data_IF_883296923448
#
_entry.id   IF_883296923448
#
_cell.length_a   1.000
_cell.length_b   1.000
_cell.length_c   1.000
_cell.angle_alpha   90.00
_cell.angle_beta   90.00
_cell.angle_gamma   90.00
#
_symmetry.space_group_name_H-M   'P 1'
#
loop_
_entity.id
_entity.type
_entity.pdbx_description
1 polymer ?
#
# COMPACT_ATOMS: atom_id res chain seq x y z
N UNK A 1 -27.53 21.41 4.20
CA UNK A 1 -27.20 21.47 5.65
C UNK A 1 -27.66 20.40 6.29
N UNK A 2 -26.34 19.50 6.48
CA UNK A 2 -26.54 18.30 7.40
C UNK A 2 -27.03 18.90 8.90
N UNK A 3 -28.87 18.28 8.63
CA UNK A 3 -29.23 18.45 10.19
C UNK A 3 -28.31 17.60 11.29
N UNK A 4 -28.35 18.93 12.34
CA UNK A 4 -27.30 18.81 13.53
C UNK A 4 -27.88 17.56 14.53
N UNK A 5 -29.29 16.98 13.81
CA UNK A 5 -29.39 16.36 14.67
C UNK A 5 -29.07 14.75 15.25
N UNK A 6 -28.53 14.27 13.97
CA UNK A 6 -27.86 13.18 14.15
C UNK A 6 -26.49 13.38 14.80
N UNK A 7 -26.24 13.89 16.47
CA UNK A 7 -24.99 14.21 17.30
C UNK A 7 -25.22 12.92 17.70
N UNK A 8 -26.34 12.07 18.14
CA UNK A 8 -26.47 10.59 18.65
C UNK A 8 -25.49 10.11 18.22
N UNK A 9 -24.85 9.83 17.36
CA UNK A 9 -23.35 8.92 16.89
C UNK A 9 -22.51 9.63 17.47
N UNK A 10 -21.97 11.10 17.79
CA UNK A 10 -21.03 11.29 18.62
C UNK A 10 -21.56 10.95 20.28
N UNK A 11 -22.13 10.49 20.91
CA UNK A 11 -22.20 10.46 22.28
C UNK A 11 -22.64 8.77 22.10
N UNK A 12 -22.69 8.39 21.44
CA UNK A 12 -22.80 6.48 21.22
C UNK A 12 -21.63 5.73 20.87
N UNK A 13 -21.52 4.44 21.58
CA UNK A 13 -20.95 3.50 21.17
C UNK A 13 -20.10 3.45 19.50
N UNK A 14 -21.06 4.37 18.80
CA UNK A 14 -20.09 4.34 17.23
C UNK A 14 -18.65 4.91 17.02
N UNK A 15 -18.51 5.96 17.69
CA UNK A 15 -17.07 6.29 17.68
C UNK A 15 -15.89 5.11 18.15
N UNK A 16 -16.32 3.92 18.81
CA UNK A 16 -15.53 2.40 19.20
C UNK A 16 -16.04 1.16 18.59
N UNK A 17 -16.35 2.31 17.20
CA UNK A 17 -16.54 0.47 16.29
C UNK A 17 -15.09 -0.08 15.45
N UNK A 18 -14.81 -1.16 15.42
CA UNK A 18 -13.99 -1.95 15.54
C UNK A 18 -13.18 -1.33 14.42
N UNK A 19 -11.75 -1.40 14.19
CA UNK A 19 -10.83 -0.62 13.29
C UNK A 19 -11.47 -1.06 11.73
N UNK A 20 -12.13 -0.41 11.30
CA UNK A 20 -12.02 -1.02 10.13
C UNK A 20 -10.72 -1.41 9.34
N UNK A 21 -10.69 -2.99 8.51
CA UNK A 21 -9.94 -3.50 8.70
C UNK A 21 -9.44 -4.33 6.83
N UNK A 22 -10.21 -3.40 6.31
CA UNK A 22 -10.29 -3.49 4.69
C UNK A 22 -11.13 -2.35 3.65
N UNK A 23 -10.65 -2.22 2.90
CA UNK A 23 -10.78 -0.79 2.07
C UNK A 23 -10.82 -1.33 0.66
N UNK A 24 -11.42 -0.97 -0.12
CA UNK A 24 -11.80 -0.84 -1.37
C UNK A 24 -11.52 0.64 -2.06
N UNK A 25 -10.40 0.77 -2.80
CA UNK A 25 -10.41 2.00 -3.20
C UNK A 25 -10.33 1.92 -5.09
N UNK A 26 -10.53 2.99 -5.79
CA UNK A 26 -10.08 2.77 -7.13
C UNK A 26 -9.35 3.73 -7.62
N UNK A 27 -9.04 3.75 -8.39
CA UNK A 27 -7.99 4.30 -9.95
C UNK A 27 -8.81 5.81 -9.31
N UNK A 28 -7.37 7.11 -9.31
CA UNK A 28 -7.91 8.40 -9.12
C UNK A 28 -7.72 8.81 -7.49
N UNK A 29 -8.85 7.60 -6.84
CA UNK A 29 -8.34 8.07 -5.40
C UNK A 29 -7.46 8.36 -4.75
N UNK A 30 -8.16 9.57 -3.85
CA UNK A 30 -6.66 10.72 -3.03
C UNK A 30 -7.43 10.62 -1.59
N UNK A 31 -6.42 9.94 -0.73
CA UNK A 31 -6.79 9.90 0.33
C UNK A 31 -6.02 10.67 2.03
N UNK A 32 -6.80 12.07 1.94
CA UNK A 32 -5.80 12.83 2.76
C UNK A 32 -5.56 12.14 4.71
N UNK A 33 -4.64 12.26 5.14
CA UNK A 33 -3.59 11.24 6.08
C UNK A 33 -4.65 12.10 7.42
N UNK A 34 -4.91 13.11 7.65
CA UNK A 34 -5.33 13.85 8.97
C UNK A 34 -6.81 13.80 8.91
N UNK A 35 -7.62 12.65 8.20
CA UNK A 35 -8.92 13.16 8.63
C UNK A 35 -9.21 11.31 8.89
N UNK A 36 -8.21 10.80 9.04
CA UNK A 36 -8.59 9.19 9.48
C UNK A 36 -9.19 8.19 8.75
N UNK A 37 -9.34 9.01 7.15
CA UNK A 37 -10.28 8.15 6.12
C UNK A 37 -9.68 7.31 5.53
N UNK A 38 -8.35 6.86 5.71
CA UNK A 38 -7.89 5.71 4.50
C UNK A 38 -7.19 4.56 5.80
N UNK A 39 -6.80 3.97 5.44
CA UNK A 39 -5.65 3.05 6.07
C UNK A 39 -4.68 3.33 6.77
N UNK A 40 -4.02 3.03 7.35
CA UNK A 40 -2.95 3.41 7.83
C UNK A 40 -1.90 1.93 8.27
N UNK A 41 -0.98 1.90 7.45
CA UNK A 41 0.07 1.20 6.96
C UNK A 41 1.15 0.99 7.58
N UNK A 42 1.49 2.48 8.17
CA UNK A 42 2.97 2.38 8.83
C UNK A 42 3.10 1.15 9.66
N UNK A 43 4.00 0.40 9.98
CA UNK A 43 4.28 -0.63 10.83
C UNK A 43 3.51 -1.62 11.13
N UNK A 44 2.68 -1.50 10.50
CA UNK A 44 1.23 -2.64 10.50
C UNK A 44 1.58 -3.66 8.99
N UNK A 45 1.01 -4.74 9.38
CA UNK A 45 1.24 -5.61 8.73
C UNK A 45 -0.12 -6.38 7.69
N UNK A 46 0.08 -6.07 6.40
CA UNK A 46 -1.08 -5.60 5.21
C UNK A 46 -1.24 -6.55 4.48
N UNK A 47 -2.10 -6.55 3.72
CA UNK A 47 -2.04 -7.24 2.12
C UNK A 47 -2.63 -6.02 1.57
N UNK A 48 -1.98 -5.75 -0.22
CA UNK A 48 -2.45 -4.83 -1.13
C UNK A 48 -2.47 -6.18 -1.98
N UNK A 49 -4.00 -5.59 -2.64
CA UNK A 49 -4.49 -6.91 -3.54
C UNK A 49 -5.04 -5.74 -4.79
N UNK A 50 -4.43 -5.93 -6.19
CA UNK A 50 -4.52 -4.61 -7.08
C UNK A 50 -5.27 -6.00 -8.47
N UNK A 51 -5.66 -5.00 -8.76
CA UNK A 51 -6.22 -5.40 -10.55
C UNK A 51 -6.10 -4.35 -11.52
N UNK A 52 -5.67 -4.72 -12.19
CA UNK A 52 -4.88 -3.90 -13.32
C UNK A 52 -5.03 -4.23 -14.96
N UNK A 53 -4.86 -3.72 -15.50
CA UNK A 53 -4.54 -3.86 -16.95
C UNK A 53 -3.15 -3.27 -17.06
N UNK A 54 -2.09 -4.18 -18.10
CA UNK A 54 -0.83 -3.50 -18.34
C UNK A 54 -0.06 -3.72 -19.46
N UNK A 55 0.20 -2.86 -19.89
CA UNK A 55 1.15 -2.87 -21.51
C UNK A 55 2.81 -2.81 -21.07
N UNK A 56 3.18 -3.19 -22.21
CA UNK A 56 5.02 -3.08 -22.07
C UNK A 56 5.46 -1.90 -21.76
N UNK A 57 4.87 -0.62 -21.93
CA UNK A 57 4.99 0.52 -22.33
C UNK A 57 4.04 1.32 -21.01
N UNK A 58 4.09 0.56 -20.07
CA UNK A 58 3.03 0.88 -18.58
C UNK A 58 3.66 1.14 -17.41
N UNK A 59 4.77 1.97 -17.52
CA UNK A 59 5.21 2.18 -16.05
C UNK A 59 4.73 3.31 -15.39
N UNK A 60 5.11 3.20 -14.07
CA UNK A 60 4.26 4.13 -13.64
C UNK A 60 3.75 4.09 -12.06
N UNK A 61 3.14 4.80 -10.69
CA UNK A 61 2.61 4.38 -9.74
C UNK A 61 1.49 4.15 -9.57
N UNK A 62 1.13 2.69 -9.26
CA UNK A 62 0.15 1.74 -9.10
C UNK A 62 -0.71 3.00 -7.86
N UNK A 63 -0.25 2.89 -6.47
CA UNK A 63 -0.23 2.91 -5.34
C UNK A 63 0.76 3.90 -4.56
N UNK A 64 0.74 5.16 -4.15
CA UNK A 64 1.39 5.56 -2.84
C UNK A 64 0.65 5.75 -2.11
N UNK A 65 1.74 6.19 -1.14
CA UNK A 65 1.12 6.61 0.37
C UNK A 65 2.48 7.49 0.89
N UNK A 66 2.55 9.11 0.63
CA UNK A 66 3.55 9.75 1.03
C UNK A 66 4.71 10.10 0.08
N UNK A 67 5.79 9.93 0.30
CA UNK A 67 6.99 11.24 -0.56
C UNK A 67 8.06 10.76 -0.01
N UNK A 68 9.13 11.96 -0.45
CA UNK A 68 10.91 11.78 -0.42
C UNK A 68 11.03 11.81 1.09
N UNK A 69 9.96 12.13 2.01
CA UNK A 69 10.59 12.08 3.47
C UNK A 69 10.29 10.92 4.28
N UNK A 70 9.23 10.20 3.26
CA UNK A 70 8.71 8.99 4.33
C UNK A 70 7.43 8.81 3.40
N UNK A 71 7.07 7.18 3.30
CA UNK A 71 5.97 6.63 2.63
C UNK A 71 6.41 5.20 2.07
N UNK A 72 5.34 4.63 1.31
CA UNK A 72 5.77 3.62 0.77
C UNK A 72 4.90 3.66 -1.02
N UNK A 73 5.27 2.79 -1.50
CA UNK A 73 5.01 3.13 -3.16
C UNK A 73 4.88 1.47 -3.63
N UNK A 74 3.64 1.69 -4.78
CA UNK A 74 3.97 0.28 -5.29
C UNK A 74 3.67 0.69 -6.75
N UNK A 75 5.02 0.73 -7.57
CA UNK A 75 5.08 0.84 -9.09
C UNK A 75 5.39 0.04 -10.07
N UNK A 76 5.39 0.36 -11.15
CA UNK A 76 6.14 -0.09 -12.28
C UNK A 76 7.07 0.28 -13.08
N UNK A 77 8.48 -0.59 -13.35
CA UNK A 77 9.09 0.45 -13.76
C UNK A 77 10.58 -0.49 -14.34
N UNK A 78 10.12 0.15 -15.94
CA UNK A 78 11.06 -1.27 -16.72
C UNK A 78 10.53 -2.29 -16.41
N UNK A 79 9.03 -2.51 -16.57
CA UNK A 79 8.37 -3.82 -16.98
C UNK A 79 8.71 -4.65 -15.57
N UNK A 80 9.30 -4.13 -14.66
CA UNK A 80 9.24 -4.34 -13.25
C UNK A 80 8.35 -4.19 -11.78
N UNK A 81 7.69 -4.79 -11.09
CA UNK A 81 7.03 -4.31 -10.30
C UNK A 81 8.07 -4.30 -9.15
N UNK A 82 7.76 -2.94 -8.28
CA UNK A 82 8.20 -2.42 -7.21
C UNK A 82 7.93 -2.16 -5.90
N UNK A 83 8.35 -2.96 -4.90
CA UNK A 83 7.35 -2.24 -3.47
C UNK A 83 8.57 -1.30 -3.27
N UNK A 84 8.24 0.14 -2.66
CA UNK A 84 9.37 0.37 -1.95
C UNK A 84 8.59 1.29 -0.34
N UNK A 85 10.03 1.27 0.59
CA UNK A 85 9.45 1.73 1.47
C UNK A 85 10.49 2.73 1.80
N UNK A 86 10.18 3.65 2.10
CA UNK A 86 11.00 5.24 2.43
C UNK A 86 10.82 5.76 3.91
N UNK A 87 12.14 6.11 4.35
CA UNK A 87 12.30 6.78 5.62
C UNK A 87 13.55 7.67 5.18
N UNK A 88 13.14 8.74 5.65
CA UNK A 88 13.86 10.16 5.38
C UNK A 88 14.68 9.80 4.21
N UNK A 89 14.50 9.32 3.21
CA UNK A 89 15.85 9.04 1.96
C UNK A 89 15.94 8.17 1.90
N UNK A 90 16.23 6.97 3.50
CA UNK A 90 16.35 5.60 3.38
C UNK A 90 15.53 4.78 2.54
N UNK A 91 15.82 3.87 1.86
CA UNK A 91 14.71 3.35 0.54
C UNK A 91 14.79 1.51 1.11
N UNK A 92 14.17 1.17 1.41
CA UNK A 92 14.34 -0.43 1.59
C UNK A 92 13.34 -0.84 -0.10
N UNK A 93 13.33 -1.27 -1.45
CA UNK A 93 13.36 -1.43 -2.46
C UNK A 93 12.72 -2.98 -2.55
N UNK A 94 12.19 -3.55 -2.98
CA UNK A 94 12.30 -5.25 -3.46
C UNK A 94 10.81 -4.95 -4.72
N UNK A 95 11.47 -5.96 -5.61
CA UNK A 95 11.11 -6.20 -6.82
C UNK A 95 11.13 -7.31 -7.51
N UNK A 96 10.28 -7.61 -8.77
CA UNK A 96 10.22 -8.77 -9.12
C UNK A 96 11.32 -9.19 -9.80
N UNK A 97 11.73 -10.60 -9.74
CA UNK A 97 12.68 -11.18 -10.39
C UNK A 97 12.89 -11.07 -11.98
N UNK A 98 11.58 -11.13 -12.40
CA UNK A 98 11.63 -11.10 -14.26
C UNK A 98 10.39 -9.38 -13.88
N UNK A 99 10.35 -9.34 -15.57
CA UNK A 99 9.35 -8.71 -16.02
C UNK A 99 8.19 -9.26 -15.64
N UNK A 100 6.89 -8.29 -15.20
CA UNK A 100 5.61 -8.50 -15.68
C UNK A 100 4.95 -8.61 -16.90
N UNK A 101 4.05 -9.61 -17.11
CA UNK A 101 3.35 -9.81 -18.56
C UNK A 101 2.40 -8.83 -18.65
N UNK A 102 2.41 -8.76 -19.75
CA UNK A 102 0.73 -7.72 -19.88
C UNK A 102 -0.21 -8.71 -20.04
N UNK A 103 -1.66 -7.45 -20.22
CA UNK A 103 -2.59 -8.12 -20.13
C UNK A 103 -3.31 -8.05 -18.87
N UNK A 104 -4.35 -8.61 -18.69
CA UNK A 104 -4.99 -7.96 -17.20
C UNK A 104 -4.00 -8.74 -15.83
N UNK A 105 -3.90 -8.34 -14.80
CA UNK A 105 -2.64 -8.65 -14.04
C UNK A 105 -3.56 -8.42 -12.60
N UNK A 106 -3.49 -10.20 -11.96
CA UNK A 106 -3.48 -9.63 -10.55
C UNK A 106 -2.19 -9.32 -9.63
N UNK A 107 -2.17 -8.62 -9.09
CA UNK A 107 -1.00 -8.55 -8.45
C UNK A 107 -1.39 -8.24 -6.79
N UNK A 108 -0.58 -8.92 -6.33
CA UNK A 108 -0.80 -9.18 -4.43
C UNK A 108 0.87 -8.71 -3.90
N UNK A 109 0.62 -7.77 -2.68
CA UNK A 109 1.92 -7.48 -1.97
C UNK A 109 1.38 -7.77 -0.50
N UNK A 110 2.09 -8.19 0.67
CA UNK A 110 1.84 -9.19 1.21
C UNK A 110 3.27 -8.52 1.95
N UNK A 111 2.93 -7.79 3.44
CA UNK A 111 3.52 -6.91 3.98
C UNK A 111 3.66 -7.27 5.40
N UNK A 112 4.36 -7.60 5.91
CA UNK A 112 4.66 -8.64 7.05
C UNK A 112 5.82 -7.38 8.51
N UNK A 113 5.16 -7.26 9.13
CA UNK A 113 6.18 -6.33 10.67
C UNK A 113 6.76 -8.20 11.04
N UNK A 114 8.28 -8.01 11.34
CA UNK A 114 8.59 -8.86 11.74
C UNK A 114 9.44 -8.86 12.87
N UNK A 115 9.74 -7.54 13.62
CA UNK A 115 10.27 -6.95 14.67
C UNK A 115 9.51 -5.40 14.75
N UNK A 116 9.98 -4.60 15.88
CA UNK A 116 9.61 -3.16 16.27
C UNK A 116 9.57 -2.24 14.93
N UNK A 117 11.00 -2.56 14.20
CA UNK A 117 11.10 -1.76 12.82
C UNK A 117 11.44 -2.28 11.69
N UNK A 118 11.33 -3.76 11.64
CA UNK A 118 11.72 -4.53 10.50
C UNK A 118 10.19 -5.40 10.10
N UNK A 119 10.39 -5.31 8.66
CA UNK A 119 9.56 -6.08 8.13
C UNK A 119 9.88 -6.98 6.87
N UNK A 120 9.15 -7.64 6.43
CA UNK A 120 9.18 -8.74 4.96
C UNK A 120 8.32 -8.44 4.21
N UNK A 121 8.78 -8.38 3.38
CA UNK A 121 7.78 -8.28 1.83
C UNK A 121 7.74 -9.44 0.90
N UNK A 122 6.47 -9.72 0.13
CA UNK A 122 6.11 -10.91 -0.65
C UNK A 122 5.67 -10.17 -1.84
N UNK A 123 5.51 -10.04 -3.07
CA UNK A 123 4.82 -9.68 -4.37
C UNK A 123 5.09 -11.17 -4.75
N UNK A 124 3.63 -11.02 -5.55
CA UNK A 124 2.79 -12.25 -6.24
C UNK A 124 2.43 -11.26 -7.28
N UNK A 125 2.16 -11.82 -8.85
CA UNK A 125 2.12 -11.41 -10.15
C UNK A 125 1.45 -12.81 -10.41
N UNK A 126 -0.11 -12.76 -10.91
CA UNK A 126 -0.93 -13.69 -11.08
C UNK A 126 -1.13 -15.11 -10.06
N UNK A 127 -0.87 -14.58 -8.72
CA UNK A 127 -1.39 -15.50 -7.52
C UNK A 127 0.31 -16.42 -8.00
N UNK A 128 2.06 -16.11 -8.55
CA UNK A 128 2.47 -16.90 -8.39
C UNK A 128 3.42 -16.04 -8.01
N UNK A 129 4.73 -16.30 -7.15
CA UNK A 129 5.86 -15.74 -6.47
C UNK A 129 6.62 -14.59 -7.36
N UNK A 130 6.43 -13.78 -6.89
CA UNK A 130 7.71 -13.10 -8.29
C UNK A 130 8.57 -12.32 -7.55
N UNK A 131 8.65 -12.04 -5.94
CA UNK A 131 9.80 -11.23 -5.43
C UNK A 131 9.68 -11.04 -4.20
N UNK A 132 10.44 -10.94 -3.64
CA UNK A 132 10.72 -10.88 -2.14
C UNK A 132 11.53 -10.30 -1.28
N UNK A 133 11.62 -9.83 -0.12
CA UNK A 133 12.33 -8.87 0.95
C UNK A 133 12.32 -8.43 1.65
N UNK A 134 13.93 -7.75 2.80
CA UNK A 134 13.57 -7.22 3.76
C UNK A 134 13.11 -5.98 3.76
N UNK A 135 12.36 -5.13 4.85
CA UNK A 135 12.13 -3.92 5.02
C UNK A 135 13.06 -3.29 6.83
N UNK A 136 14.14 -2.91 6.29
CA UNK A 136 14.97 -2.45 7.73
C UNK A 136 14.38 -1.39 8.87
N UNK A 137 13.45 -0.22 7.86
CA UNK A 137 12.74 0.64 8.50
C UNK A 137 11.57 0.51 8.29
N UNK A 138 10.65 -0.42 8.92
CA UNK A 138 9.17 -0.51 8.75
C UNK A 138 8.66 -0.26 10.28
N UNK A 139 8.76 0.98 10.12
CA UNK A 139 8.12 1.73 11.78
C UNK A 139 6.87 1.90 11.34
N UNK A 140 6.14 2.47 12.61
CA UNK A 140 4.57 3.10 12.85
C UNK A 140 4.03 4.60 12.40
N UNK A 141 5.20 4.93 12.42
CA UNK A 141 5.22 6.83 11.73
C UNK A 141 5.68 7.04 10.64
N UNK A 142 5.05 7.91 9.82
CA UNK A 142 5.48 8.66 8.86
C UNK A 142 5.29 10.32 9.05
N UNK A 143 6.06 10.60 8.48
CA UNK A 143 6.64 12.23 8.41
C UNK A 143 5.86 13.29 7.71
N UNK A 144 4.99 12.59 6.90
CA UNK A 144 5.05 13.00 5.44
C UNK A 144 3.31 13.73 6.02
N UNK A 145 2.59 14.59 5.06
CA UNK A 145 1.63 15.16 5.13
C UNK A 145 0.89 14.80 3.65
N UNK A 146 1.77 13.72 2.79
CA UNK A 146 1.44 13.76 1.38
C UNK A 146 0.22 12.77 1.33
N UNK A 147 -1.20 12.68 0.63
CA UNK A 147 -1.96 11.98 0.74
C UNK A 147 -1.64 10.47 0.08
N UNK A 148 -2.33 9.10 0.84
CA UNK A 148 -2.51 8.17 0.04
C UNK A 148 -3.17 8.67 -1.89
N UNK A 149 -2.32 8.03 -2.80
CA UNK A 149 -3.28 7.99 -4.10
C UNK A 149 -3.12 6.93 -5.10
N UNK A 150 -4.03 6.35 -5.54
CA UNK A 150 -4.16 5.55 -6.50
C UNK A 150 -4.07 5.83 -7.90
N UNK A 151 -2.92 5.03 -8.74
CA UNK A 151 -2.67 5.59 -10.11
C UNK A 151 -2.09 6.67 -9.97
N UNK A 152 -1.08 7.12 -9.03
CA UNK A 152 -0.25 8.27 -9.15
C UNK A 152 0.31 8.26 -7.91
N UNK A 153 1.30 9.34 -7.84
CA UNK A 153 2.08 9.53 -6.80
C UNK A 153 2.63 11.36 -7.70
N UNK A 154 1.42 12.30 -6.98
CA UNK A 154 1.63 13.72 -7.26
C UNK A 154 2.25 14.52 -6.62
N UNK A 155 3.12 14.62 -5.62
CA UNK A 155 3.55 15.33 -5.08
C UNK A 155 5.03 15.77 -5.12
N UNK A 156 5.89 14.79 -4.02
CA UNK A 156 7.51 14.55 -4.09
C UNK A 156 7.29 12.87 -4.23
N UNK A 157 8.54 12.47 -4.95
CA UNK A 157 8.41 11.03 -5.05
C UNK A 157 8.84 9.88 -4.00
N UNK A 158 8.16 8.83 -3.57
CA UNK A 158 8.54 7.80 -2.91
C UNK A 158 9.63 7.82 -3.14
N UNK A 159 10.69 7.26 -4.40
CA UNK A 159 11.29 6.32 -4.76
C UNK A 159 12.04 7.16 -5.82
N UNK A 160 13.50 7.19 -6.16
CA UNK A 160 14.29 7.76 -6.86
C UNK A 160 14.28 6.90 -7.88
N UNK A 161 13.79 6.00 -8.54
CA UNK A 161 13.36 5.23 -10.01
C UNK A 161 12.45 6.00 -10.68
N UNK A 162 11.68 7.26 -10.10
CA UNK A 162 10.55 7.78 -10.97
C UNK A 162 10.45 9.48 -10.55
N UNK A 163 10.13 10.17 -11.27
CA UNK A 163 9.98 11.56 -10.90
C UNK A 163 8.39 11.78 -10.72
N UNK A 164 7.77 12.64 -9.75
CA UNK A 164 6.59 13.09 -9.84
C UNK A 164 6.61 14.78 -10.14
N UNK A 165 5.44 14.42 -10.81
CA UNK A 165 4.18 13.52 -11.01
C UNK A 165 4.26 12.56 -11.94
N UNK A 166 3.61 11.70 -11.00
CA UNK A 166 4.03 9.90 -11.76
C UNK A 166 2.64 9.27 -12.04
N UNK A 167 1.95 9.38 -13.12
CA UNK A 167 1.04 8.53 -13.70
C UNK A 167 0.77 7.50 -13.96
N UNK A 168 0.17 6.32 -13.30
CA UNK A 168 0.14 5.08 -14.24
C UNK A 168 -0.50 5.28 -15.21
N UNK A 169 -0.29 5.08 -16.80
CA UNK A 169 -1.17 5.39 -17.82
C UNK A 169 -2.06 3.88 -18.33
N UNK A 170 -2.02 3.42 -17.67
CA UNK A 170 -2.44 1.92 -17.84
C UNK A 170 -4.11 1.67 -16.60
N UNK A 171 -5.39 1.00 -16.86
CA UNK A 171 -6.34 1.06 -15.86
C UNK A 171 -6.06 0.14 -15.07
N UNK A 172 -6.64 1.21 -13.62
CA UNK A 172 -6.65 0.07 -12.47
C UNK A 172 -7.92 -0.28 -12.13
N UNK A 173 -8.56 -1.11 -11.95
CA UNK A 173 -10.21 -1.80 -11.72
C UNK A 173 -10.02 -1.66 -10.48
N UNK A 174 -9.38 -2.15 -9.36
CA UNK A 174 -9.55 -1.79 -7.83
C UNK A 174 -7.82 -1.92 -6.98
N UNK A 175 -8.02 -0.95 -6.07
CA UNK A 175 -7.01 -1.71 -5.16
C UNK A 175 -7.84 -1.93 -3.46
N UNK A 176 -7.42 -3.21 -3.30
CA UNK A 176 -7.90 -4.08 -2.12
C UNK A 176 -6.82 -3.73 -0.87
N UNK A 177 -6.89 -3.04 0.19
CA UNK A 177 -5.63 -3.29 1.22
C UNK A 177 -6.93 -3.78 2.17
N UNK A 178 -6.07 -4.95 2.95
CA UNK A 178 -6.57 -5.47 4.07
C UNK A 178 -5.39 -4.90 5.19
N UNK A 179 -5.60 -5.04 6.70
CA UNK A 179 -4.73 -5.08 7.46
C UNK A 179 -5.04 -6.35 8.60
N UNK A 180 -3.73 -6.57 9.11
CA UNK A 180 -3.61 -7.61 9.92
C UNK A 180 -3.83 -7.20 11.70
N UNK A 181 -3.80 -7.73 12.39
CA UNK A 181 -3.43 -7.33 14.06
C UNK A 181 -2.08 -6.85 14.06
N UNK A 182 -1.57 -6.14 14.85
CA UNK A 182 -0.59 -5.09 15.01
C UNK A 182 0.40 -6.42 16.21
N UNK A 183 0.01 -7.27 16.03
CA UNK A 183 0.72 -8.19 16.89
C UNK A 183 2.25 -8.53 16.29
N UNK A 184 3.26 -8.40 16.69
CA UNK A 184 4.90 -9.32 16.10
C UNK A 184 4.46 -10.65 15.96
N UNK A 185 4.84 -10.92 14.94
CA UNK A 185 4.46 -12.67 15.20
C UNK A 185 5.34 -12.70 14.20
N UNK A 186 5.48 -14.14 14.02
CA UNK A 186 6.78 -14.79 12.90
C UNK A 186 6.37 -14.53 11.43
N UNK A 187 7.19 -14.83 10.70
CA UNK A 187 6.78 -14.52 9.23
C UNK A 187 5.95 -15.30 8.63
N UNK A 188 5.76 -16.76 9.15
CA UNK A 188 4.94 -17.81 8.70
C UNK A 188 3.05 -17.37 9.52
N UNK A 189 3.41 -17.26 10.55
CA UNK A 189 2.02 -17.14 11.29
C UNK A 189 1.51 -15.96 10.86
N UNK A 190 2.11 -14.82 10.53
CA UNK A 190 1.64 -13.70 9.70
C UNK A 190 1.06 -13.79 8.44
N UNK A 191 1.83 -14.44 7.60
CA UNK A 191 1.36 -14.87 6.38
C UNK A 191 0.02 -15.81 6.09
N UNK A 192 -0.15 -17.33 7.56
CA UNK A 192 -1.47 -17.59 7.47
C UNK A 192 -2.33 -17.15 8.58
N UNK A 193 -2.24 -15.97 9.15
CA UNK A 193 -3.06 -15.17 9.78
C UNK A 193 -4.09 -14.26 8.31
N UNK A 194 -2.97 -13.83 7.47
CA UNK A 194 -3.22 -12.69 6.21
C UNK A 194 -4.27 -14.06 5.20
N UNK A 195 -3.99 -15.36 4.85
CA UNK A 195 -4.85 -16.22 4.12
C UNK A 195 -5.94 -16.99 4.77
N UNK A 196 -5.79 -16.62 6.01
CA UNK A 196 -7.13 -17.70 6.93
C UNK A 196 -8.25 -16.14 7.24
N UNK A 197 -7.85 -15.32 6.27
CA UNK A 197 -9.07 -14.26 6.87
C UNK A 197 -10.01 -13.98 5.11
N UNK A 198 -9.86 -14.92 4.34
CA UNK A 198 -11.18 -15.25 3.22
C UNK A 198 -12.21 -15.62 3.18
#
# INVERSE_FOLDING_TARGET
>A
VLPLDDMSGINGSGWWSEPKKRWTLYQDAIIPHHFKAGPRLFGISHRISVRLMHSSVDDGVIISDGGQFGGWALFIHQRRLHYTANYYGDTDRISTLKAIPNGSLSIRVEVIRTDEQEGYVRLYVNDRPAGEGSLKQFRHYNFTNEPLEVGRDSQTPVDQLYQSPNIFPGAIKDVVIETASNVIVDQNTAFEELMGSQ
#
